data_IF_158874254074
#
_entry.id   IF_158874254074
#
_cell.length_a   1.000
_cell.length_b   1.000
_cell.length_c   1.000
_cell.angle_alpha   90.00
_cell.angle_beta   90.00
_cell.angle_gamma   90.00
#
_symmetry.space_group_name_H-M   'P 1'
#
loop_
_entity.id
_entity.type
_entity.pdbx_description
1 polymer ?
#
# COMPACT_ATOMS: atom_id res chain seq x y z
N UNK A 1 22.51 -8.59 -7.76
CA UNK A 1 21.86 -7.73 -7.49
C UNK A 1 20.31 -8.20 -7.06
N UNK A 2 19.69 -8.42 -6.06
CA UNK A 2 18.18 -8.76 -6.38
C UNK A 2 17.39 -7.84 -6.58
N UNK A 3 17.12 -7.61 -7.38
CA UNK A 3 15.53 -6.83 -7.91
C UNK A 3 14.68 -7.22 -6.92
N UNK A 4 13.84 -7.07 -6.02
CA UNK A 4 12.68 -7.62 -5.48
C UNK A 4 11.54 -6.88 -6.60
N UNK A 5 10.74 -7.84 -6.33
CA UNK A 5 9.07 -7.97 -7.35
C UNK A 5 9.02 -6.97 -6.49
N UNK A 6 8.23 -5.62 -6.75
CA UNK A 6 7.45 -4.52 -6.01
C UNK A 6 6.03 -5.80 -5.27
N UNK A 7 6.27 -6.13 -4.06
CA UNK A 7 5.55 -6.38 -3.09
C UNK A 7 5.05 -5.95 -1.66
N UNK A 8 3.88 -6.27 -1.40
CA UNK A 8 3.17 -6.50 -0.10
C UNK A 8 3.44 -7.14 1.04
N UNK A 9 4.55 -6.35 2.04
CA UNK A 9 4.67 -7.21 3.31
C UNK A 9 3.78 -6.73 4.23
N UNK A 10 3.13 -7.69 4.92
CA UNK A 10 2.17 -8.09 5.32
C UNK A 10 2.75 -8.43 7.05
N UNK A 11 2.87 -7.43 8.35
CA UNK A 11 3.32 -8.14 9.85
C UNK A 11 2.11 -7.65 10.50
N UNK A 12 2.72 -8.36 11.72
CA UNK A 12 1.74 -7.87 12.68
C UNK A 12 2.44 -7.15 13.67
N UNK A 13 1.83 -5.78 14.01
CA UNK A 13 2.34 -4.70 15.07
C UNK A 13 2.03 -5.50 16.63
N UNK A 14 2.96 -5.08 17.60
CA UNK A 14 2.72 -5.01 19.18
C UNK A 14 1.42 -4.99 19.99
N UNK A 15 0.29 -4.20 19.00
CA UNK A 15 -0.87 -4.03 18.97
C UNK A 15 -1.77 -5.26 18.83
N UNK A 16 -1.13 -6.63 18.05
CA UNK A 16 -2.04 -7.61 17.28
C UNK A 16 -2.78 -7.12 16.55
N UNK A 17 -2.57 -5.80 15.38
CA UNK A 17 -3.11 -5.17 14.78
C UNK A 17 -2.10 -5.95 13.60
N UNK A 18 -3.06 -6.03 12.02
CA UNK A 18 -2.34 -6.78 10.69
C UNK A 18 -2.24 -5.15 10.10
N UNK A 19 -0.96 -5.23 9.89
CA UNK A 19 -0.63 -3.67 8.52
C UNK A 19 0.18 -4.70 7.45
N UNK A 20 -0.29 -3.63 6.52
CA UNK A 20 0.84 -4.08 4.92
C UNK A 20 1.62 -2.65 4.79
N UNK A 21 2.96 -2.99 3.96
CA UNK A 21 3.35 -2.09 3.74
C UNK A 21 4.11 -2.59 2.20
N UNK A 22 3.63 -1.33 1.12
CA UNK A 22 4.55 -1.96 -0.21
C UNK A 22 5.84 -1.17 -0.09
N UNK A 23 6.64 -1.73 -0.78
CA UNK A 23 8.03 -2.17 -1.26
C UNK A 23 8.47 -1.60 -2.72
N UNK A 24 8.78 -0.93 -3.29
CA UNK A 24 8.96 -0.70 -4.50
C UNK A 24 10.14 -1.28 -4.93
N UNK A 25 10.08 -1.95 -6.37
CA UNK A 25 11.85 -2.75 -6.91
C UNK A 25 13.19 -2.03 -6.47
N UNK A 26 12.93 -0.70 -5.76
CA UNK A 26 14.54 -0.48 -5.16
C UNK A 26 14.36 -0.83 -3.40
N UNK A 27 13.58 -1.81 -2.75
CA UNK A 27 13.51 -2.23 -1.69
C UNK A 27 13.49 -0.94 -0.65
N UNK A 28 12.83 0.61 -1.14
CA UNK A 28 12.03 1.65 -0.35
C UNK A 28 11.01 1.13 0.01
N UNK A 29 10.25 1.58 0.64
CA UNK A 29 8.78 1.99 1.50
C UNK A 29 8.25 3.00 1.00
N UNK A 30 7.30 2.46 0.13
CA UNK A 30 6.20 3.89 -0.56
C UNK A 30 4.82 3.74 -0.36
N UNK A 31 4.46 2.95 0.06
CA UNK A 31 3.20 3.00 0.62
C UNK A 31 3.11 2.42 2.22
N UNK A 32 2.49 2.47 3.13
CA UNK A 32 1.79 1.67 3.89
C UNK A 32 0.68 2.04 4.31
N UNK A 33 -0.40 0.97 5.20
CA UNK A 33 -1.45 0.77 5.63
C UNK A 33 -1.48 2.20 6.86
N UNK A 34 -2.39 3.04 6.42
CA UNK A 34 -2.85 3.87 7.98
C UNK A 34 -3.33 3.48 8.84
N UNK A 35 -4.36 2.58 8.16
CA UNK A 35 -4.91 1.67 9.55
C UNK A 35 -4.65 0.57 9.77
N UNK A 36 -5.00 0.03 10.85
CA UNK A 36 -4.55 -1.19 11.74
C UNK A 36 -5.54 -2.35 11.30
N UNK A 37 -5.72 -3.49 10.07
CA UNK A 37 -6.75 -4.58 10.57
C UNK A 37 -6.86 -5.53 11.71
N UNK A 38 -7.81 -6.15 12.49
CA UNK A 38 -8.17 -6.96 13.27
C UNK A 38 -7.69 -8.59 12.59
N UNK A 39 -7.98 -8.73 11.27
CA UNK A 39 -7.52 -9.92 10.46
C UNK A 39 -6.89 -9.86 9.51
N UNK A 40 -5.82 -10.86 9.52
CA UNK A 40 -5.13 -11.29 7.62
C UNK A 40 -5.87 -10.77 6.98
N UNK A 41 -6.82 -11.79 6.62
CA UNK A 41 -7.92 -11.74 5.23
C UNK A 41 -8.34 -10.07 5.10
N UNK A 42 -8.59 -9.10 5.71
CA UNK A 42 -9.03 -8.10 5.63
C UNK A 42 -7.70 -7.17 5.32
N UNK A 43 -6.68 -7.34 6.04
CA UNK A 43 -5.63 -6.73 5.28
C UNK A 43 -5.30 -7.03 4.35
N UNK A 44 -4.97 -8.35 4.19
CA UNK A 44 -4.91 -8.64 2.12
C UNK A 44 -5.62 -8.56 1.47
N UNK A 45 -7.23 -8.26 1.78
CA UNK A 45 -7.50 -7.83 0.78
C UNK A 45 -7.61 -6.57 0.79
N UNK A 46 -7.61 -5.33 1.65
CA UNK A 46 -7.28 -4.01 1.31
C UNK A 46 -6.39 -3.53 0.76
N UNK A 47 -5.12 -4.57 0.74
CA UNK A 47 -4.01 -4.39 0.15
C UNK A 47 -4.02 -4.75 -1.56
N UNK A 48 -4.56 -5.85 -1.51
CA UNK A 48 -5.37 -6.25 -3.29
C UNK A 48 -5.94 -4.87 -3.54
N UNK A 49 -7.07 -4.21 -3.14
CA UNK A 49 -7.63 -2.91 -3.53
C UNK A 49 -6.50 -2.51 -4.11
N UNK A 50 -5.83 -1.98 -2.60
CA UNK A 50 -5.17 -0.56 -3.31
C UNK A 50 -4.53 -0.90 -4.12
N UNK A 51 -3.31 -1.95 -4.45
CA UNK A 51 -3.00 -2.57 -6.15
C UNK A 51 -4.25 -2.28 -7.03
N UNK A 52 -4.48 -2.88 -7.34
CA UNK A 52 -6.09 -2.85 -8.37
C UNK A 52 -6.58 -1.16 -8.29
N UNK A 53 -6.94 -0.62 -7.42
CA UNK A 53 -7.62 0.55 -7.63
C UNK A 53 -6.08 1.90 -7.66
N UNK A 54 -5.21 1.60 -7.39
CA UNK A 54 -3.73 2.41 -7.10
C UNK A 54 -3.00 2.36 -9.24
N UNK A 55 -3.70 0.74 -9.87
CA UNK A 55 -3.32 0.96 -11.33
C UNK A 55 -3.74 1.91 -12.28
N UNK A 56 -5.06 2.80 -11.64
CA UNK A 56 -5.91 3.24 -12.93
C UNK A 56 -6.59 4.59 -11.78
N UNK A 57 -5.77 4.28 -10.69
CA UNK A 57 -6.22 6.04 -10.12
C UNK A 57 -5.19 7.32 -10.87
N UNK A 58 -6.28 8.03 -11.19
CA UNK A 58 -6.04 9.53 -11.46
C UNK A 58 -5.46 10.30 -10.05
N UNK A 59 -4.79 11.35 -10.25
CA UNK A 59 -3.76 11.97 -9.44
C UNK A 59 -4.44 13.15 -9.37
N UNK A 60 -5.05 13.93 -7.89
CA UNK A 60 -5.88 14.90 -7.92
C UNK A 60 -4.42 16.21 -7.16
N UNK A 61 -4.59 16.86 -7.67
CA UNK A 61 -3.65 18.11 -6.96
C UNK A 61 -4.31 18.99 -6.43
N UNK A 62 -4.35 19.36 -4.91
CA UNK A 62 -5.11 19.56 -4.24
C UNK A 62 -4.99 20.93 -4.12
N UNK A 63 -3.26 21.43 -4.27
CA UNK A 63 -2.97 23.01 -4.41
C UNK A 63 -3.61 23.29 -5.72
N UNK A 64 -3.96 23.09 -7.00
CA UNK A 64 -3.80 23.84 -7.96
C UNK A 64 -5.86 23.43 -8.17
N UNK A 65 -5.94 22.73 -7.47
CA UNK A 65 -7.00 21.89 -8.00
C UNK A 65 -6.97 21.42 -9.34
N UNK A 66 -6.93 20.49 -10.03
CA UNK A 66 -6.60 19.84 -11.03
C UNK A 66 -6.29 18.71 -10.44
N UNK A 67 -6.60 17.81 -11.70
CA UNK A 67 -5.96 16.24 -11.71
C UNK A 67 -4.95 16.52 -13.01
N UNK A 68 -4.02 16.13 -12.40
CA UNK A 68 -2.98 15.85 -13.28
C UNK A 68 -2.99 14.48 -14.16
N UNK A 69 -3.11 14.68 -15.38
CA UNK A 69 -3.40 13.55 -16.63
C UNK A 69 -2.35 12.87 -16.80
#
# INVERSE_FOLDING_TARGET
MAEHPKQFVIYKDAKSEWRWTLYAANSKKIADSAEGYQRKADCVHGARLVAAVATDAVIWNGEDKVWEA
#
